data_IF_796372793445
#
_entry.id   IF_796372793445
#
_cell.length_a   1.000
_cell.length_b   1.000
_cell.length_c   1.000
_cell.angle_alpha   90.00
_cell.angle_beta   90.00
_cell.angle_gamma   90.00
#
_symmetry.space_group_name_H-M   'P 1'
#
loop_
_entity.id
_entity.type
_entity.pdbx_description
1 polymer ?
#
# COMPACT_ATOMS: atom_id res chain seq x y z
N UNK A 1 15.63 21.58 -5.71
CA UNK A 1 15.45 20.25 -6.02
C UNK A 1 14.24 20.17 -6.41
N UNK A 2 13.96 18.86 -7.23
CA UNK A 2 12.99 18.05 -8.15
C UNK A 2 12.38 17.71 -6.50
N UNK A 3 11.41 18.19 -6.00
CA UNK A 3 10.40 17.07 -5.11
C UNK A 3 9.79 16.11 -5.84
N UNK A 4 10.98 14.89 -5.82
CA UNK A 4 9.86 13.86 -6.43
C UNK A 4 9.21 13.36 -5.30
N UNK A 5 7.55 13.42 -5.61
CA UNK A 5 6.71 12.62 -4.75
C UNK A 5 6.99 11.04 -4.78
N UNK A 6 7.92 10.89 -3.10
CA UNK A 6 7.75 9.82 -2.90
C UNK A 6 6.61 9.07 -3.20
N UNK A 7 6.00 8.49 -3.71
CA UNK A 7 4.62 7.51 -4.19
C UNK A 7 4.77 5.94 -2.87
N UNK A 8 4.32 6.45 -1.92
CA UNK A 8 4.61 5.17 -1.17
C UNK A 8 3.16 4.17 -1.67
N UNK A 9 3.80 3.05 -1.49
CA UNK A 9 2.64 2.01 -1.92
C UNK A 9 2.38 0.72 -1.00
N UNK A 10 1.14 1.29 -0.58
CA UNK A 10 0.87 -0.01 0.68
C UNK A 10 -0.24 -0.59 0.10
N UNK A 11 0.06 -2.12 0.80
CA UNK A 11 -0.55 -3.75 0.73
C UNK A 11 -1.78 -3.27 1.30
N UNK A 12 -2.86 -3.22 1.09
CA UNK A 12 -4.06 -3.32 1.98
C UNK A 12 -4.72 -4.48 1.40
N UNK A 13 -5.35 -5.29 2.64
CA UNK A 13 -6.11 -6.37 2.44
C UNK A 13 -7.12 -6.19 2.97
N UNK A 14 -8.49 -5.77 1.97
CA UNK A 14 -10.00 -5.98 2.56
C UNK A 14 -10.72 -7.26 2.33
N UNK A 15 -11.48 -7.28 3.69
CA UNK A 15 -12.10 -8.55 4.10
C UNK A 15 -13.62 -8.28 3.44
N UNK A 16 -14.41 -9.42 3.41
CA UNK A 16 -15.38 -9.44 2.75
C UNK A 16 -16.68 -8.75 3.72
N UNK A 17 -16.37 -8.48 4.95
CA UNK A 17 -16.98 -7.37 5.85
C UNK A 17 -16.48 -6.55 5.96
N UNK A 18 -15.96 -6.00 5.29
CA UNK A 18 -15.71 -4.89 4.79
C UNK A 18 -14.36 -3.67 5.98
N UNK A 19 -14.05 -4.62 6.93
CA UNK A 19 -12.53 -5.13 7.42
C UNK A 19 -11.39 -4.25 6.72
N UNK A 20 -10.99 -3.41 6.72
CA UNK A 20 -9.63 -3.01 5.92
C UNK A 20 -8.22 -2.93 6.78
N UNK A 21 -7.00 -4.06 6.49
CA UNK A 21 -5.73 -4.13 7.14
C UNK A 21 -4.87 -3.67 6.35
N UNK A 22 -4.26 -2.84 6.58
CA UNK A 22 -3.01 -2.16 5.81
C UNK A 22 -1.58 -2.50 6.57
N UNK A 23 -0.95 -3.27 5.50
CA UNK A 23 0.34 -3.97 6.26
C UNK A 23 1.39 -2.78 6.70
N UNK A 24 1.79 -2.56 7.96
CA UNK A 24 2.69 -1.54 8.48
C UNK A 24 3.83 -1.49 7.52
N UNK A 25 4.21 -2.54 6.35
CA UNK A 25 5.29 -2.35 5.26
C UNK A 25 4.71 -1.77 4.53
N UNK A 26 5.82 -0.42 3.86
CA UNK A 26 5.23 0.48 2.94
C UNK A 26 6.29 0.17 1.95
N UNK A 27 6.30 0.09 0.36
CA UNK A 27 7.03 0.03 -0.82
C UNK A 27 7.12 1.38 -1.21
N UNK A 28 8.45 1.55 -1.84
CA UNK A 28 8.69 2.17 -2.57
C UNK A 28 8.03 2.05 -4.32
N UNK A 29 8.44 1.33 -4.29
CA UNK A 29 7.95 0.73 -5.83
C UNK A 29 6.76 0.13 -5.89
N UNK A 30 6.07 0.26 -7.25
CA UNK A 30 4.78 -0.51 -7.44
C UNK A 30 5.18 -1.69 -7.64
N UNK A 31 6.15 -2.18 -8.12
CA UNK A 31 6.64 -3.58 -8.09
C UNK A 31 7.18 -4.30 -7.18
N UNK A 32 7.72 -3.90 -6.24
CA UNK A 32 7.74 -3.98 -4.84
C UNK A 32 6.73 -4.43 -4.32
N UNK A 33 5.76 -3.95 -4.05
CA UNK A 33 4.09 -4.08 -3.83
C UNK A 33 3.72 -5.62 -4.31
N UNK A 34 3.49 -5.45 -5.32
CA UNK A 34 3.35 -6.47 -6.42
C UNK A 34 3.62 -7.70 -5.58
N UNK A 35 5.17 -7.74 -5.88
CA UNK A 35 5.60 -8.87 -5.44
C UNK A 35 5.31 -9.54 -4.07
N UNK A 36 5.27 -8.57 -2.59
CA UNK A 36 4.81 -8.60 -1.76
C UNK A 36 3.50 -9.48 -1.90
N UNK A 37 2.47 -8.97 -2.85
CA UNK A 37 1.08 -9.64 -3.03
C UNK A 37 1.64 -11.24 -3.23
N UNK A 38 2.50 -11.12 -4.63
CA UNK A 38 2.41 -12.94 -4.72
C UNK A 38 3.07 -13.74 -3.58
N UNK A 39 3.87 -13.05 -3.08
CA UNK A 39 4.49 -13.78 -1.29
C UNK A 39 3.44 -14.03 -0.11
N UNK A 40 2.85 -13.47 -0.32
CA UNK A 40 1.29 -13.21 0.13
C UNK A 40 0.39 -14.52 0.74
N UNK A 41 0.13 -13.98 -1.15
CA UNK A 41 -0.73 -15.57 -1.90
C UNK A 41 -0.16 -16.95 -1.35
N UNK A 42 1.10 -16.88 -1.18
CA UNK A 42 1.70 -18.33 -0.95
C UNK A 42 1.60 -18.79 0.27
N UNK A 43 0.79 -17.92 1.51
CA UNK A 43 0.16 -18.06 2.78
C UNK A 43 -1.22 -18.37 2.35
N UNK A 44 -1.77 -19.38 3.25
CA UNK A 44 -3.18 -19.23 3.17
C UNK A 44 -4.09 -18.33 3.63
N UNK A 45 -4.26 -17.76 2.18
CA UNK A 45 -5.21 -16.39 2.64
C UNK A 45 -6.51 -16.59 3.09
N UNK A 46 -7.29 -15.88 3.77
CA UNK A 46 -8.60 -16.58 4.43
C UNK A 46 -9.44 -16.34 3.19
N UNK A 47 -10.36 -16.81 2.74
CA UNK A 47 -11.34 -16.84 1.62
C UNK A 47 -12.13 -15.74 2.18
N UNK A 48 -12.48 -14.98 0.97
CA UNK A 48 -12.91 -13.38 0.66
C UNK A 48 -11.98 -12.26 1.20
N UNK A 49 -10.80 -12.37 1.06
CA UNK A 49 -9.67 -11.64 1.48
C UNK A 49 -9.19 -10.91 0.22
N UNK A 50 -9.18 -9.55 -0.28
CA UNK A 50 -8.26 -9.48 -1.42
C UNK A 50 -7.42 -8.13 -1.12
N UNK A 51 -6.09 -8.36 -2.10
CA UNK A 51 -4.95 -8.01 -1.84
C UNK A 51 -5.05 -6.87 -2.74
N UNK A 52 -4.52 -5.28 -2.77
CA UNK A 52 -4.82 -4.53 -2.99
C UNK A 52 -3.40 -3.54 -2.70
N UNK A 53 -2.47 -3.12 -3.51
CA UNK A 53 -1.59 -2.28 -4.03
C UNK A 53 -2.01 -0.71 -4.28
N UNK A 54 -2.14 0.25 -3.36
CA UNK A 54 -2.38 1.63 -3.11
C UNK A 54 -1.64 2.21 -3.17
N UNK A 55 -1.35 3.44 -4.26
CA UNK A 55 -0.31 3.89 -4.11
C UNK A 55 -0.97 4.93 -3.05
N UNK A 56 0.03 6.13 -1.84
CA UNK A 56 -0.11 6.93 -1.68
C UNK A 56 0.14 7.97 -1.18
N UNK A 57 0.57 9.36 -1.45
CA UNK A 57 1.29 10.49 -1.12
C UNK A 57 2.12 10.33 0.42
N UNK A 58 3.15 10.23 0.17
CA UNK A 58 3.69 10.16 1.15
C UNK A 58 3.66 11.36 2.38
N UNK A 59 3.08 11.05 3.96
CA UNK A 59 3.05 11.87 4.82
C UNK A 59 4.15 12.50 5.20
N UNK A 60 5.21 12.20 5.00
CA UNK A 60 6.72 12.59 4.81
C UNK A 60 6.83 14.04 3.76
N UNK A 61 6.16 13.75 3.11
CA UNK A 61 5.41 15.31 2.22
C UNK A 61 4.58 16.20 2.67
N UNK A 62 4.52 16.82 3.81
CA UNK A 62 3.63 17.86 4.54
C UNK A 62 4.48 18.95 4.38
N UNK A 63 4.89 19.94 3.47
CA UNK A 63 3.65 21.25 3.83
C UNK A 63 3.51 21.90 2.41
N UNK A 64 2.70 22.08 1.50
CA UNK A 64 2.17 23.06 0.75
C UNK A 64 0.86 23.11 0.29
N UNK A 65 0.25 23.16 1.38
CA UNK A 65 -1.18 23.49 0.90
C UNK A 65 -2.08 24.13 1.97
N UNK A 66 -1.45 25.50 2.17
CA UNK A 66 -2.19 26.49 2.75
C UNK A 66 -1.54 27.79 2.60
N UNK A 67 -1.66 28.00 1.04
CA UNK A 67 -2.40 29.50 0.49
C UNK A 67 -3.01 29.55 -0.91
#
# INVERSE_FOLDING_TARGET
MTSTAALIWYLVIAGPQGGMAVLPSTFDKREQCTAAILEYQKQPTPPGWTLQCIPSASPFTNNGSAE
#
